data_IF_104079434147
#
_entry.id   IF_104079434147
#
_cell.length_a   1.000
_cell.length_b   1.000
_cell.length_c   1.000
_cell.angle_alpha   90.00
_cell.angle_beta   90.00
_cell.angle_gamma   90.00
#
_symmetry.space_group_name_H-M   'P 1'
#
loop_
_entity.id
_entity.type
_entity.pdbx_description
1 polymer ?
#
# COMPACT_ATOMS: atom_id res chain seq x y z
N UNK A 1 -21.51 9.10 15.23
CA UNK A 1 -20.89 8.12 13.85
C UNK A 1 -19.92 7.62 14.35
N UNK A 2 -19.90 5.98 15.71
CA UNK A 2 -18.77 5.29 16.38
C UNK A 2 -18.27 4.56 15.35
N UNK A 3 -17.05 4.56 14.83
CA UNK A 3 -16.06 4.13 13.86
C UNK A 3 -15.64 2.74 15.09
N UNK A 4 -16.55 1.48 15.56
CA UNK A 4 -15.38 0.35 15.58
C UNK A 4 -14.99 0.00 15.55
N UNK A 5 -13.11 0.32 16.11
CA UNK A 5 -12.08 -0.09 16.03
C UNK A 5 -11.82 -1.93 16.23
N UNK A 6 -11.99 -1.99 14.67
CA UNK A 6 -11.78 -3.92 14.96
C UNK A 6 -10.52 -3.96 14.76
N UNK A 7 -10.09 -4.63 16.13
CA UNK A 7 -8.71 -5.24 16.56
C UNK A 7 -8.91 -6.32 15.15
N UNK A 8 -8.34 -6.24 14.37
CA UNK A 8 -8.01 -7.22 12.96
C UNK A 8 -6.53 -7.23 13.04
N UNK A 9 -6.07 -8.34 13.50
CA UNK A 9 -4.59 -8.62 13.36
C UNK A 9 -3.91 -7.68 12.70
N UNK A 10 -3.09 -7.47 12.46
CA UNK A 10 -2.50 -6.11 11.84
C UNK A 10 -1.46 -7.19 10.78
N UNK A 11 -2.29 -6.58 9.45
CA UNK A 11 -1.78 -7.60 8.34
C UNK A 11 -0.04 -6.69 8.41
N UNK A 12 0.62 -6.79 9.03
CA UNK A 12 2.21 -5.61 8.46
C UNK A 12 2.71 -5.59 7.69
N UNK A 13 2.52 -4.50 6.80
CA UNK A 13 3.12 -4.49 5.92
C UNK A 13 4.20 -2.96 6.59
N UNK A 14 5.39 -3.40 6.52
CA UNK A 14 6.47 -2.66 7.13
C UNK A 14 5.87 -0.73 6.47
N UNK A 15 6.33 0.07 7.21
CA UNK A 15 5.92 1.33 6.41
C UNK A 15 4.28 1.81 5.61
N UNK A 16 3.63 0.46 5.72
CA UNK A 16 2.06 0.74 4.97
C UNK A 16 1.21 0.45 5.99
N UNK A 17 0.03 1.11 5.87
CA UNK A 17 -1.28 0.86 6.84
C UNK A 17 -2.53 0.36 6.09
N UNK A 18 -2.34 -1.27 6.44
CA UNK A 18 -3.61 -2.03 5.83
C UNK A 18 -4.99 -1.66 6.52
N UNK A 19 -5.69 -1.65 5.79
CA UNK A 19 -7.48 -1.44 5.85
C UNK A 19 -7.53 -1.77 5.42
N UNK A 20 -8.72 -3.16 6.08
CA UNK A 20 -9.67 -4.05 5.36
C UNK A 20 -11.02 -3.37 5.29
N UNK A 21 -11.58 -3.08 3.75
CA UNK A 21 -13.27 -3.26 3.70
C UNK A 21 -13.93 -4.16 3.98
N UNK A 22 -15.31 -4.40 4.82
CA UNK A 22 -16.21 -5.13 4.84
C UNK A 22 -16.63 -5.75 3.47
N UNK A 23 -16.23 -5.58 2.16
CA UNK A 23 -16.57 -5.79 1.03
C UNK A 23 -15.68 -6.72 0.74
N UNK A 24 -14.82 -7.35 1.20
CA UNK A 24 -13.26 -8.24 0.86
C UNK A 24 -12.63 -7.37 0.07
N UNK A 25 -12.52 -6.04 -0.27
CA UNK A 25 -11.30 -5.30 -0.77
C UNK A 25 -10.53 -5.25 1.06
N UNK A 26 -9.67 -5.19 0.28
CA UNK A 26 -8.31 -4.23 1.00
C UNK A 26 -7.23 -3.74 0.21
N UNK A 27 -7.00 -2.56 1.34
CA UNK A 27 -6.11 -1.30 1.13
C UNK A 27 -5.58 -1.22 1.74
N UNK A 28 -4.10 -0.28 0.97
CA UNK A 28 -2.63 -0.19 1.93
C UNK A 28 -2.47 1.37 1.35
N UNK A 29 -2.24 2.55 2.44
CA UNK A 29 -2.02 3.80 2.23
C UNK A 29 -0.37 3.65 3.42
N UNK A 30 0.59 3.89 2.27
CA UNK A 30 1.57 4.13 3.08
C UNK A 30 1.83 5.53 3.76
N UNK A 31 2.16 4.84 5.28
CA UNK A 31 2.54 5.92 6.05
C UNK A 31 3.18 7.60 6.06
N UNK A 32 4.32 7.38 5.21
CA UNK A 32 4.74 8.37 5.00
C UNK A 32 4.70 8.60 3.67
N UNK A 33 3.74 9.78 2.86
CA UNK A 33 4.30 9.61 1.74
C UNK A 33 5.10 9.86 0.63
N UNK A 34 5.27 9.12 -0.78
CA UNK A 34 6.54 8.97 -1.32
C UNK A 34 6.34 11.02 -1.32
N UNK A 35 7.91 11.00 -2.36
CA UNK A 35 8.41 12.54 -2.67
C UNK A 35 8.06 12.80 -3.92
N UNK A 36 7.90 13.42 -4.36
CA UNK A 36 7.37 14.39 -5.81
C UNK A 36 8.19 13.49 -6.89
N UNK A 37 9.98 13.36 -6.68
CA UNK A 37 9.97 12.54 -7.39
C UNK A 37 9.76 10.96 -7.93
N UNK A 38 9.18 10.35 -6.53
CA UNK A 38 8.63 9.32 -6.31
C UNK A 38 7.25 8.63 -6.94
N UNK A 39 6.43 9.75 -6.78
CA UNK A 39 5.37 10.30 -7.65
C UNK A 39 5.75 10.16 -8.90
N UNK A 40 6.48 11.24 -9.59
CA UNK A 40 6.80 11.16 -10.84
C UNK A 40 6.82 10.21 -11.67
N UNK A 41 7.46 8.97 -11.07
CA UNK A 41 8.07 7.77 -11.44
C UNK A 41 6.90 6.79 -11.49
N UNK A 42 5.89 7.28 -11.18
CA UNK A 42 4.44 6.54 -11.13
C UNK A 42 4.02 5.75 -9.84
N UNK A 43 4.48 6.25 -8.59
CA UNK A 43 4.57 5.48 -7.53
C UNK A 43 3.51 6.15 -6.48
N UNK A 44 2.34 4.72 -6.13
CA UNK A 44 1.04 5.31 -6.14
C UNK A 44 1.42 4.66 -4.43
N UNK A 45 1.20 5.77 -3.77
CA UNK A 45 0.47 6.24 -2.38
C UNK A 45 -0.28 5.03 -1.48
N UNK A 46 -1.35 4.89 -2.37
CA UNK A 46 -2.54 3.61 -1.91
C UNK A 46 -2.96 2.73 -3.30
N UNK A 47 -3.06 1.72 -2.43
CA UNK A 47 -3.15 0.55 -3.53
C UNK A 47 -4.00 -0.67 -2.47
N UNK A 48 -5.10 -1.02 -3.80
CA UNK A 48 -6.41 -1.99 -3.38
C UNK A 48 -5.76 -3.41 -3.82
N UNK A 49 -6.51 -4.23 -3.42
CA UNK A 49 -5.98 -5.66 -3.46
C UNK A 49 -7.31 -6.23 -3.14
N UNK A 50 -7.66 -7.64 -3.73
CA UNK A 50 -8.77 -8.37 -2.68
C UNK A 50 -7.86 -9.63 -2.02
N UNK A 51 -6.63 -9.98 -2.18
CA UNK A 51 -6.00 -10.75 -1.20
C UNK A 51 -5.00 -9.80 -0.50
N UNK A 52 -4.19 -10.51 0.56
CA UNK A 52 -3.19 -9.63 1.51
C UNK A 52 -1.80 -9.36 0.59
N UNK A 53 -2.17 -11.34 0.21
CA UNK A 53 -0.45 -11.36 -0.89
C UNK A 53 -0.42 -10.86 -1.80
N UNK A 54 -1.61 -10.42 -2.73
CA UNK A 54 -1.27 -9.30 -3.98
C UNK A 54 -1.32 -7.64 -3.29
N UNK A 55 -1.95 -7.51 -2.24
CA UNK A 55 -1.48 -6.34 -1.33
C UNK A 55 -0.38 -6.17 -0.90
N UNK A 56 0.36 -7.48 -0.99
CA UNK A 56 2.03 -6.87 -0.39
C UNK A 56 2.56 -7.08 -1.81
N UNK A 57 2.51 -7.94 -2.74
CA UNK A 57 2.90 -7.66 -3.88
C UNK A 57 3.08 -6.22 -4.66
N UNK A 58 1.78 -5.61 -4.68
CA UNK A 58 1.21 -4.18 -5.17
C UNK A 58 2.09 -3.02 -4.23
N UNK A 59 2.36 -3.35 -2.75
CA UNK A 59 3.30 -2.67 -1.83
C UNK A 59 4.69 -2.82 -2.35
N UNK A 60 5.09 -3.87 -2.93
CA UNK A 60 6.64 -3.99 -3.38
C UNK A 60 6.65 -3.55 -4.27
N UNK A 61 5.60 -3.50 -5.33
CA UNK A 61 5.50 -3.07 -6.73
C UNK A 61 5.91 -1.47 -6.07
N UNK A 62 4.95 -0.54 -5.78
CA UNK A 62 5.23 1.02 -5.27
C UNK A 62 6.75 1.56 -4.88
N UNK A 63 6.71 0.52 -3.69
CA UNK A 63 8.14 0.94 -3.00
C UNK A 63 9.57 0.61 -4.71
N UNK A 64 9.68 -0.18 -5.29
CA UNK A 64 10.36 -0.30 -6.13
C UNK A 64 10.40 0.09 -7.44
N UNK A 65 8.88 0.98 -7.91
CA UNK A 65 8.97 2.30 -8.44
C UNK A 65 9.53 3.04 -7.85
N UNK A 66 9.24 3.71 -7.07
CA UNK A 66 9.47 4.59 -6.08
C UNK A 66 11.47 4.44 -5.44
N UNK A 67 11.97 3.48 -5.66
CA UNK A 67 13.44 3.13 -5.63
C UNK A 67 14.03 3.48 -6.96
N UNK A 68 13.05 3.82 -7.99
CA UNK A 68 13.74 3.71 -9.40
C UNK A 68 14.63 2.70 -9.59
N UNK A 69 14.00 1.29 -9.11
CA UNK A 69 14.39 -0.15 -9.54
C UNK A 69 13.54 -0.57 -10.86
N UNK A 70 12.58 0.21 -11.10
CA UNK A 70 13.04 -0.25 -13.27
C UNK A 70 13.78 1.16 -13.56
N UNK A 71 15.24 -0.41 -13.84
CA UNK A 71 16.34 -0.47 -14.59
C UNK A 71 15.37 0.23 -15.95
N UNK A 72 15.18 1.32 -16.40
CA UNK A 72 15.21 1.95 -17.26
C UNK A 72 16.63 1.53 -18.90
N UNK A 73 16.05 0.63 -19.32
CA UNK A 73 17.09 0.28 -20.55
C UNK A 73 17.52 1.56 -21.37
#
# INVERSE_FOLDING_TARGET
MTQTKSDSSVSVIPGWRVILSDRGRMWASRVVPFTESQFDAGAERTVDADTLEELRAEVDRQEAVAAGDLRTP
#
